data_IF_027833500061
#
_entry.id   IF_027833500061
#
_cell.length_a   1.000
_cell.length_b   1.000
_cell.length_c   1.000
_cell.angle_alpha   90.00
_cell.angle_beta   90.00
_cell.angle_gamma   90.00
#
_symmetry.space_group_name_H-M   'P 1'
#
loop_
_entity.id
_entity.type
_entity.pdbx_description
1 polymer ?
#
# COMPACT_ATOMS: atom_id res chain seq x y z
N UNK A 1 22.29 8.24 -18.42
CA UNK A 1 21.11 7.78 -17.49
C UNK A 1 20.11 7.30 -18.52
N UNK A 2 19.35 6.53 -18.19
CA UNK A 2 18.03 6.43 -19.17
C UNK A 2 17.34 7.30 -18.62
N UNK A 3 16.45 8.40 -19.42
CA UNK A 3 15.44 8.98 -19.46
C UNK A 3 14.35 8.13 -18.56
N UNK A 4 13.78 8.61 -17.65
CA UNK A 4 12.14 8.22 -16.81
C UNK A 4 11.64 8.05 -18.46
N UNK A 5 10.95 6.40 -18.65
CA UNK A 5 9.80 6.63 -19.66
C UNK A 5 8.69 7.61 -19.24
N UNK A 6 8.18 8.82 -20.63
CA UNK A 6 6.73 9.24 -20.18
C UNK A 6 5.46 8.77 -19.35
N UNK A 7 5.35 7.41 -19.56
CA UNK A 7 4.61 6.62 -19.36
C UNK A 7 4.76 5.98 -17.72
N UNK A 8 5.69 5.78 -17.29
CA UNK A 8 6.42 5.90 -15.77
C UNK A 8 6.35 7.40 -14.68
N UNK A 9 6.51 8.48 -15.26
CA UNK A 9 6.65 9.58 -14.63
C UNK A 9 4.85 9.82 -14.65
N UNK A 10 3.66 9.62 -15.60
CA UNK A 10 2.60 9.59 -15.64
C UNK A 10 2.05 9.13 -15.01
N UNK A 11 2.17 7.81 -15.08
CA UNK A 11 1.64 7.00 -13.42
C UNK A 11 2.77 7.59 -12.21
N UNK A 12 3.84 8.08 -11.79
CA UNK A 12 3.61 8.17 -10.59
C UNK A 12 3.56 9.80 -10.31
N UNK A 13 3.07 10.56 -10.80
CA UNK A 13 2.41 11.64 -10.42
C UNK A 13 0.91 11.22 -10.32
N UNK A 14 0.18 10.72 -11.12
CA UNK A 14 -1.24 10.64 -10.81
C UNK A 14 -1.57 9.53 -9.34
N UNK A 15 -0.05 8.61 -9.24
CA UNK A 15 -0.18 8.18 -7.47
C UNK A 15 -0.04 9.01 -6.59
N UNK A 16 1.35 9.95 -6.44
CA UNK A 16 1.22 11.31 -5.81
C UNK A 16 -0.16 11.66 -5.75
N UNK A 17 -0.35 12.61 -6.66
CA UNK A 17 -1.88 12.61 -6.51
C UNK A 17 -2.97 12.25 -5.52
N UNK A 18 -2.95 10.96 -5.30
CA UNK A 18 -4.24 9.92 -5.16
C UNK A 18 -3.77 10.10 -3.39
N UNK A 19 -2.39 9.74 -3.34
CA UNK A 19 -1.68 9.71 -2.29
C UNK A 19 -1.80 11.32 -1.09
N UNK A 20 -1.68 11.60 -1.58
CA UNK A 20 -1.99 13.49 -1.08
C UNK A 20 -3.20 13.50 -0.61
N UNK A 21 -3.95 12.56 -0.93
CA UNK A 21 -5.40 12.91 -0.94
C UNK A 21 -6.38 11.86 0.32
N UNK A 22 -5.36 10.95 0.61
CA UNK A 22 -5.58 9.75 1.44
C UNK A 22 -4.58 9.50 2.03
N UNK A 23 -3.31 9.82 2.26
CA UNK A 23 -2.62 9.93 3.48
C UNK A 23 -2.77 10.36 4.74
N UNK A 24 -3.83 10.95 5.21
CA UNK A 24 -4.20 11.69 6.19
C UNK A 24 -5.10 11.06 6.93
N UNK A 25 -5.97 9.89 6.11
CA UNK A 25 -6.81 9.32 6.70
C UNK A 25 -6.65 7.92 6.41
N UNK A 26 -5.45 7.48 6.07
CA UNK A 26 -5.07 6.12 5.85
C UNK A 26 -3.55 5.91 7.15
N UNK A 27 -3.37 5.85 7.91
CA UNK A 27 -1.81 5.86 8.65
C UNK A 27 -1.08 4.50 7.79
N UNK A 28 -1.49 3.46 7.35
CA UNK A 28 -0.41 2.45 6.98
C UNK A 28 -0.06 2.68 5.36
N UNK A 29 0.42 3.74 5.31
CA UNK A 29 0.40 4.65 4.19
C UNK A 29 1.98 4.82 4.04
N UNK A 30 3.33 4.32 2.76
CA UNK A 30 4.58 5.54 3.41
C UNK A 30 3.91 6.96 2.53
N UNK A 31 3.81 8.10 3.20
CA UNK A 31 3.61 9.44 2.88
C UNK A 31 4.26 9.96 2.68
N UNK A 32 3.79 10.77 1.23
CA UNK A 32 4.59 11.42 0.14
C UNK A 32 5.21 12.88 0.71
N UNK A 33 6.24 13.11 1.17
CA UNK A 33 6.83 14.11 1.40
C UNK A 33 6.65 15.28 1.08
N UNK A 34 7.15 15.53 -1.03
CA UNK A 34 8.10 16.66 -1.36
C UNK A 34 8.75 16.19 -2.44
N UNK A 35 9.29 16.93 -3.30
CA UNK A 35 9.84 16.81 -4.24
C UNK A 35 11.35 17.56 -4.06
N UNK A 36 12.21 16.82 -4.60
CA UNK A 36 13.61 17.59 -4.31
C UNK A 36 14.62 16.75 -5.79
N UNK A 37 15.10 18.12 -5.98
CA UNK A 37 16.11 18.31 -7.26
C UNK A 37 17.42 17.83 -6.88
N UNK A 38 18.10 17.04 -7.75
CA UNK A 38 18.80 15.78 -7.59
C UNK A 38 19.77 16.05 -8.58
N UNK A 39 21.34 15.86 -8.71
CA UNK A 39 22.06 15.52 -10.20
C UNK A 39 21.35 14.76 -10.98
N UNK A 40 20.30 13.94 -11.01
CA UNK A 40 19.85 12.76 -11.99
C UNK A 40 18.76 13.58 -12.36
N UNK A 41 18.48 14.63 -11.99
CA UNK A 41 16.81 15.29 -12.31
C UNK A 41 16.06 15.18 -10.95
N UNK A 42 14.84 15.48 -11.23
CA UNK A 42 13.79 15.65 -10.19
C UNK A 42 13.76 14.13 -9.22
N UNK A 43 13.98 14.34 -8.25
CA UNK A 43 13.35 13.20 -7.14
C UNK A 43 11.94 13.31 -6.68
N UNK A 44 11.24 11.99 -5.87
CA UNK A 44 10.15 12.22 -5.40
C UNK A 44 10.48 11.85 -3.55
N UNK A 45 10.50 12.37 -2.65
CA UNK A 45 10.58 11.69 -1.68
C UNK A 45 9.72 11.26 -0.57
N UNK A 46 9.88 9.87 -0.36
CA UNK A 46 8.14 9.18 0.82
C UNK A 46 9.16 9.12 1.85
N UNK A 47 8.15 8.89 3.34
CA UNK A 47 8.44 8.64 4.25
C UNK A 47 9.32 7.17 4.22
N UNK A 48 10.22 6.97 5.10
CA UNK A 48 10.72 5.65 5.02
C UNK A 48 9.88 5.17 6.37
N UNK A 49 9.63 3.40 5.82
CA UNK A 49 9.03 3.01 7.25
C UNK A 49 10.28 1.95 8.05
N UNK A 50 10.57 2.79 9.24
CA UNK A 50 11.21 1.99 10.06
C UNK A 50 10.61 1.25 11.51
N UNK A 51 11.67 0.22 12.27
CA UNK A 51 11.07 -0.38 13.05
C UNK A 51 10.86 0.37 14.39
N UNK A 52 10.90 0.01 15.35
CA UNK A 52 10.81 0.47 16.75
C UNK A 52 12.74 0.97 17.44
N UNK A 53 13.36 0.14 16.65
CA UNK A 53 14.86 -0.08 17.07
C UNK A 53 15.73 0.99 15.81
N UNK A 54 14.60 1.75 14.97
CA UNK A 54 15.18 2.31 14.04
C UNK A 54 15.68 1.56 12.58
N UNK A 55 16.05 0.49 12.89
CA UNK A 55 16.23 -0.52 11.18
C UNK A 55 14.81 -0.18 10.66
N UNK A 56 14.81 -0.58 9.06
CA UNK A 56 14.46 -0.29 8.26
C UNK A 56 13.52 -1.23 8.29
N UNK A 57 11.96 -1.59 8.10
CA UNK A 57 11.20 -2.08 8.23
C UNK A 57 11.16 -3.26 6.78
N UNK A 58 11.14 -4.62 7.27
CA UNK A 58 11.14 -6.18 6.44
C UNK A 58 10.16 -5.84 5.36
N UNK A 59 9.86 -6.70 4.12
CA UNK A 59 8.55 -6.66 3.39
C UNK A 59 8.28 -7.84 3.88
N UNK A 60 6.69 -7.70 3.69
CA UNK A 60 5.96 -9.24 4.14
C UNK A 60 6.19 -10.69 3.63
N UNK A 61 6.62 -10.22 2.25
CA UNK A 61 7.02 -11.53 1.37
C UNK A 61 8.62 -12.81 2.48
N UNK A 62 9.25 -11.66 3.33
CA UNK A 62 10.09 -12.36 4.17
C UNK A 62 9.78 -12.68 5.43
N UNK A 63 8.71 -12.22 6.21
CA UNK A 63 8.31 -12.75 7.15
C UNK A 63 7.39 -12.93 8.09
N UNK A 64 6.61 -12.97 6.71
CA UNK A 64 4.99 -12.82 6.82
C UNK A 64 4.54 -14.45 7.99
N UNK A 65 5.51 -16.27 7.90
CA UNK A 65 5.07 -16.88 8.72
C UNK A 65 5.73 -16.81 9.73
N UNK A 66 6.12 -15.74 10.22
CA UNK A 66 6.88 -15.24 11.39
C UNK A 66 5.68 -14.61 12.90
N UNK A 67 4.38 -14.16 12.06
CA UNK A 67 3.94 -12.67 12.20
C UNK A 67 2.14 -14.06 12.88
N UNK A 68 2.15 -13.44 14.06
CA UNK A 68 0.73 -14.04 15.32
C UNK A 68 -0.24 -12.93 14.64
N UNK A 69 -1.53 -13.34 14.11
CA UNK A 69 -2.70 -12.56 13.35
C UNK A 69 -3.33 -12.12 12.56
N UNK A 70 -1.63 -12.30 11.65
CA UNK A 70 -1.72 -11.30 10.22
C UNK A 70 -2.88 -11.53 9.65
N UNK A 71 -3.74 -12.49 9.60
CA UNK A 71 -5.29 -12.21 9.03
C UNK A 71 -5.85 -11.31 9.49
N UNK A 72 -5.83 -10.78 10.62
CA UNK A 72 -6.77 -10.05 11.49
C UNK A 72 -6.27 -8.61 10.73
N UNK A 73 -4.53 -8.63 11.03
CA UNK A 73 -4.37 -7.17 10.53
C UNK A 73 -4.24 -6.60 8.76
N UNK A 74 -4.48 -8.04 7.78
CA UNK A 74 -5.02 -8.08 6.69
C UNK A 74 -6.55 -7.07 6.22
N UNK A 75 -7.23 -8.05 7.28
CA UNK A 75 -8.72 -7.81 7.57
C UNK A 75 -9.08 -6.13 7.94
N UNK A 76 -8.44 -5.78 9.07
CA UNK A 76 -8.38 -4.50 9.31
C UNK A 76 -7.63 -3.64 8.71
N UNK A 77 -6.50 -3.76 7.03
CA UNK A 77 -6.61 -3.12 6.37
C UNK A 77 -7.75 -2.84 5.28
N UNK A 78 -8.55 -4.17 5.01
CA UNK A 78 -8.90 -4.01 3.81
C UNK A 78 -10.05 -3.18 4.10
N UNK A 79 -10.93 -3.27 5.61
CA UNK A 79 -12.02 -2.42 6.23
C UNK A 79 -11.71 -1.08 5.95
N UNK A 80 -10.25 -0.67 6.40
CA UNK A 80 -10.06 0.58 6.25
C UNK A 80 -10.04 1.09 5.28
N UNK A 81 -9.50 0.45 4.27
CA UNK A 81 -9.62 0.98 2.38
C UNK A 81 -10.98 1.20 1.79
N UNK A 82 -12.27 0.25 2.24
CA UNK A 82 -13.31 0.23 2.16
C UNK A 82 -14.09 1.30 2.72
N UNK A 83 -14.01 1.07 4.15
CA UNK A 83 -14.01 3.10 4.93
C UNK A 83 -13.77 4.19 4.24
N UNK A 84 -12.87 4.46 3.69
CA UNK A 84 -12.33 5.54 2.88
C UNK A 84 -12.42 5.64 1.74
N UNK A 85 -12.60 5.21 0.89
CA UNK A 85 -12.95 4.76 -0.76
C UNK A 85 -11.65 5.03 -1.21
N UNK A 86 -10.93 3.96 -0.53
CA UNK A 86 -9.33 4.00 -1.03
C UNK A 86 -9.28 3.14 -2.12
N UNK A 87 -8.62 3.11 -3.14
CA UNK A 87 -8.13 1.91 -3.80
C UNK A 87 -6.58 1.33 -3.79
N UNK A 88 -6.67 0.08 -4.07
CA UNK A 88 -5.12 -0.19 -4.64
C UNK A 88 -5.22 -1.21 -5.83
N UNK A 89 -3.98 -0.47 -6.62
CA UNK A 89 -3.65 -1.05 -7.71
C UNK A 89 -3.11 -2.37 -8.17
N UNK A 90 -2.20 -2.40 -7.06
CA UNK A 90 -0.88 -3.57 -6.90
C UNK A 90 -1.13 -4.29 -5.06
N UNK A 91 -1.42 -5.45 -5.10
CA UNK A 91 -1.04 -5.24 -3.22
C UNK A 91 -0.34 -7.06 -3.74
N UNK A 92 0.97 -6.74 -3.52
CA UNK A 92 2.13 -7.73 -3.19
C UNK A 92 2.32 -8.02 -2.21
N UNK A 93 2.77 -8.94 -1.60
CA UNK A 93 3.68 -9.29 0.01
C UNK A 93 5.03 -8.05 -0.45
N UNK A 94 5.76 -7.83 -1.36
CA UNK A 94 6.92 -7.06 -1.34
C UNK A 94 6.32 -5.54 -1.46
N UNK A 95 5.52 -5.60 -1.41
CA UNK A 95 5.17 -4.39 -1.74
C UNK A 95 4.03 -3.49 -0.35
N UNK A 96 3.98 -4.68 0.96
CA UNK A 96 4.13 -4.58 2.16
C UNK A 96 4.94 -4.50 3.02
N UNK A 97 5.31 -3.62 4.14
CA UNK A 97 6.34 -3.38 4.89
C UNK A 97 5.73 -4.09 6.64
N UNK A 98 6.43 -4.67 7.26
CA UNK A 98 5.30 -4.96 8.45
C UNK A 98 6.69 -3.61 9.70
N UNK A 99 6.38 -3.00 9.73
CA UNK A 99 6.76 -2.17 11.08
C UNK A 99 6.47 -2.43 12.64
N UNK A 100 7.69 -2.60 12.89
CA UNK A 100 7.65 -3.98 14.01
C UNK A 100 7.20 -2.92 15.50
N UNK A 101 6.99 -2.78 16.75
CA UNK A 101 6.80 -2.08 17.73
C UNK A 101 7.57 -2.67 19.06
N UNK A 102 7.84 -1.68 20.00
CA UNK A 102 8.74 -2.24 21.24
C UNK A 102 7.70 -3.22 22.18
N UNK A 103 7.11 -2.92 21.99
CA UNK A 103 5.39 -3.96 22.62
C UNK A 103 5.65 -5.67 22.05
N UNK A 104 6.33 -5.52 21.37
CA UNK A 104 5.82 -6.67 20.18
C UNK A 104 4.80 -6.86 19.01
N UNK A 105 4.27 -5.83 19.12
CA UNK A 105 3.00 -5.62 17.85
C UNK A 105 3.52 -5.47 16.57
N UNK A 106 2.97 -4.76 15.44
CA UNK A 106 3.33 -4.69 14.36
C UNK A 106 2.10 -3.95 13.59
N UNK A 107 2.36 -3.58 12.59
CA UNK A 107 1.43 -2.40 11.83
C UNK A 107 1.83 -2.85 10.31
N UNK A 108 0.99 -3.20 9.02
CA UNK A 108 1.38 -3.03 7.64
C UNK A 108 1.27 -1.79 7.14
N UNK A 109 2.44 -1.95 6.34
CA UNK A 109 2.56 -0.08 5.29
C UNK A 109 2.62 -0.86 3.81
N UNK A 110 1.42 -0.20 3.53
CA UNK A 110 1.60 -0.36 1.97
C UNK A 110 2.86 0.82 1.39
N UNK A 111 3.45 0.22 0.78
CA UNK A 111 4.59 1.20 0.13
C UNK A 111 4.64 1.63 -1.28
N UNK A 112 4.23 0.68 -2.37
CA UNK A 112 3.85 0.90 -3.52
C UNK A 112 2.54 0.16 -4.10
N UNK A 113 1.78 0.71 -5.20
CA UNK A 113 0.22 0.18 -5.90
C UNK A 113 -0.55 0.58 -5.44
N UNK A 114 -0.14 1.69 -4.84
CA UNK A 114 -1.95 2.55 -3.79
C UNK A 114 -2.38 3.69 -4.82
N UNK A 115 -3.44 3.37 -5.25
CA UNK A 115 -4.31 4.08 -5.75
C UNK A 115 -5.07 3.14 -6.94
N UNK A 116 -5.80 4.11 -8.03
CA UNK A 116 -6.57 3.58 -8.93
C UNK A 116 -5.75 3.76 -10.26
N UNK A 117 -5.15 2.47 -10.96
CA UNK A 117 -4.15 2.45 -12.34
C UNK A 117 -5.45 1.82 -13.43
N UNK A 118 -6.85 2.03 -13.05
CA UNK A 118 -7.58 1.95 -14.27
C UNK A 118 -7.81 2.97 -14.98
N UNK A 119 -8.08 2.41 -16.33
CA UNK A 119 -8.36 3.76 -17.14
C UNK A 119 -9.73 4.33 -17.20
N UNK A 120 -10.61 3.73 -16.82
CA UNK A 120 -11.89 4.21 -16.49
C UNK A 120 -12.16 4.04 -14.50
N UNK A 121 -12.00 5.30 -14.03
CA UNK A 121 -12.31 5.44 -12.73
C UNK A 121 -13.89 5.35 -11.97
N UNK A 122 -14.25 4.33 -12.45
CA UNK A 122 -15.22 3.54 -11.92
C UNK A 122 -15.24 3.28 -10.49
N UNK A 123 -14.51 3.06 -9.96
CA UNK A 123 -13.96 2.67 -8.59
C UNK A 123 -13.68 4.14 -7.51
N UNK A 124 -13.79 5.18 -8.27
CA UNK A 124 -13.98 6.47 -7.46
C UNK A 124 -15.43 6.86 -7.32
N UNK A 125 -16.36 6.32 -7.99
CA UNK A 125 -17.80 6.47 -8.14
C UNK A 125 -18.60 5.86 -7.80
N UNK A 126 -18.47 4.36 -7.46
CA UNK A 126 -19.18 3.49 -7.14
C UNK A 126 -18.35 2.28 -5.70
N UNK A 127 -19.45 2.75 -4.93
CA UNK A 127 -19.39 1.47 -3.72
C UNK A 127 -18.50 0.26 -4.06
N UNK A 128 -19.33 -0.39 -5.29
CA UNK A 128 -19.81 -1.88 -5.74
C UNK A 128 -18.86 -2.21 -5.96
N UNK A 129 -18.50 -1.34 -7.10
CA UNK A 129 -16.87 -1.44 -7.73
C UNK A 129 -15.51 -1.45 -7.18
N UNK A 130 -15.68 -0.81 -6.11
CA UNK A 130 -14.18 -0.80 -4.91
C UNK A 130 -14.44 -1.60 -4.34
N UNK A 131 -15.46 -2.38 -3.67
CA UNK A 131 -15.29 -3.53 -2.89
C UNK A 131 -14.91 -4.85 -3.89
N UNK A 132 -15.45 -4.74 -5.12
CA UNK A 132 -15.12 -5.61 -6.12
C UNK A 132 -13.80 -6.15 -6.38
N UNK A 133 -12.96 -4.97 -6.58
CA UNK A 133 -11.76 -4.58 -7.06
C UNK A 133 -10.69 -5.29 -5.72
N UNK A 134 -11.31 -4.68 -4.06
CA UNK A 134 -10.25 -4.66 -2.94
C UNK A 134 -10.72 -5.95 -2.91
N UNK A 135 -11.54 -6.76 -3.10
CA UNK A 135 -11.88 -7.94 -2.84
C UNK A 135 -11.31 -9.06 -3.69
N UNK A 136 -10.85 -8.66 -5.10
CA UNK A 136 -10.29 -9.81 -5.47
C UNK A 136 -8.45 -9.74 -5.29
N UNK A 137 -8.30 -8.04 -5.04
CA UNK A 137 -7.18 -8.16 -4.72
C UNK A 137 -6.16 -8.38 -3.35
N UNK A 138 -7.22 -8.57 -2.41
CA UNK A 138 -6.75 -8.81 -0.96
C UNK A 138 -7.33 -10.34 -1.12
N UNK A 139 -7.99 -11.02 -1.86
CA UNK A 139 -7.99 -12.86 -2.30
C UNK A 139 -6.63 -12.98 -2.64
N UNK A 140 -5.88 -12.31 -3.35
CA UNK A 140 -5.18 -12.46 -4.00
C UNK A 140 -3.57 -12.72 -2.94
N UNK A 141 -3.96 -11.63 -2.17
CA UNK A 141 -3.17 -11.36 -1.29
C UNK A 141 -2.95 -12.65 -0.23
N UNK A 142 -4.33 -13.26 0.22
CA UNK A 142 -4.83 -14.09 0.80
C UNK A 142 -4.19 -15.59 0.40
N UNK A 143 -4.34 -15.88 -0.83
CA UNK A 143 -3.93 -17.17 -1.60
C UNK A 143 -2.17 -17.25 -1.47
N UNK A 144 -1.53 -16.14 -1.34
CA UNK A 144 0.09 -15.67 -1.06
C UNK A 144 0.94 -15.85 -0.19
N UNK A 145 -0.43 -15.74 1.00
CA UNK A 145 0.29 -15.80 2.44
C UNK A 145 -0.48 -16.91 3.21
N UNK A 146 -1.45 -17.82 2.38
CA UNK A 146 -1.93 -19.06 3.23
C UNK A 146 -2.97 -18.44 4.01
N UNK A 147 -3.78 -17.52 4.04
CA UNK A 147 -4.55 -16.40 5.09
C UNK A 147 -5.98 -17.00 4.70
N UNK A 148 -7.12 -17.32 5.77
CA UNK A 148 -8.55 -17.20 5.44
C UNK A 148 -8.75 -16.29 4.85
N UNK A 149 -10.06 -16.46 3.89
CA UNK A 149 -10.64 -15.14 3.57
C UNK A 149 -11.83 -14.88 3.50
N UNK A 150 -12.62 -15.47 4.97
CA UNK A 150 -13.98 -15.41 5.60
C UNK A 150 -14.20 -14.09 5.66
N UNK A 151 -12.62 -12.57 5.78
CA UNK A 151 -13.30 -11.49 6.14
C UNK A 151 -13.93 -10.48 4.84
N UNK A 152 -13.57 -11.23 3.54
CA UNK A 152 -14.10 -10.41 2.23
C UNK A 152 -15.21 -10.91 1.68
N UNK A 153 -16.15 -11.69 2.52
CA UNK A 153 -17.70 -11.64 2.34
C UNK A 153 -18.74 -10.86 3.02
#
# INVERSE_FOLDING_TARGET
IPKAKPRLLKTLKREIKYLKRHQQKLQFLSNYLGEIETNLGKGYLFSLICDHDGAVSKPLESIYSELDGLGEKVASMYQSLLKNKSAVSELEPCNILVKRWENGDYELYIIDGFGNSDFIKVCDFSRIFLKNKLTRKFRGLCELLDLPQSFLD
#
